data_IF_072682473256
#
_entry.id   IF_072682473256
#
_cell.length_a   1.000
_cell.length_b   1.000
_cell.length_c   1.000
_cell.angle_alpha   90.00
_cell.angle_beta   90.00
_cell.angle_gamma   90.00
#
_symmetry.space_group_name_H-M   'P 1'
#
loop_
_entity.id
_entity.type
_entity.pdbx_description
1 polymer ?
#
# COMPACT_ATOMS: atom_id res chain seq x y z
N UNK A 1 -13.06 -21.13 -8.50
CA UNK A 1 -14.00 -22.27 -8.33
C UNK A 1 -15.27 -21.62 -7.43
N UNK A 2 -16.52 -22.01 -7.88
CA UNK A 2 -17.72 -22.16 -6.91
C UNK A 2 -17.60 -22.02 -5.60
N UNK A 3 -17.78 -21.15 -4.77
CA UNK A 3 -17.93 -20.82 -3.14
C UNK A 3 -18.83 -22.37 -2.51
N UNK A 4 -17.92 -23.25 -1.90
CA UNK A 4 -19.52 -24.31 -1.54
C UNK A 4 -19.35 -24.33 -0.02
N UNK A 5 -20.46 -24.51 0.60
CA UNK A 5 -20.81 -24.92 1.86
C UNK A 5 -19.88 -25.27 2.87
N UNK A 6 -18.69 -25.92 2.64
CA UNK A 6 -17.28 -26.65 3.08
C UNK A 6 -16.70 -25.18 3.27
N UNK A 7 -16.33 -24.82 2.34
CA UNK A 7 -15.19 -23.40 2.37
C UNK A 7 -15.99 -22.54 3.07
N UNK A 8 -17.10 -21.76 3.15
CA UNK A 8 -17.79 -21.43 3.87
C UNK A 8 -17.86 -21.76 5.83
N UNK A 9 -18.08 -23.50 5.97
CA UNK A 9 -17.92 -23.32 7.58
C UNK A 9 -15.85 -23.77 7.79
N UNK A 10 -15.08 -23.59 6.57
CA UNK A 10 -13.95 -23.40 7.13
C UNK A 10 -13.50 -22.17 7.28
N UNK A 11 -13.79 -21.35 6.25
CA UNK A 11 -13.85 -19.79 7.27
C UNK A 11 -13.97 -19.32 8.24
N UNK A 12 -15.74 -20.07 9.13
CA UNK A 12 -16.39 -18.99 9.81
C UNK A 12 -15.40 -19.80 11.35
N UNK A 13 -14.63 -21.28 10.70
CA UNK A 13 -13.71 -21.94 11.78
C UNK A 13 -12.35 -20.84 11.98
N UNK A 14 -11.92 -20.56 10.81
CA UNK A 14 -10.44 -19.47 10.55
C UNK A 14 -10.70 -18.73 12.02
N UNK A 15 -11.76 -17.69 11.30
CA UNK A 15 -12.12 -16.52 11.82
C UNK A 15 -12.64 -16.37 13.36
N UNK A 16 -12.56 -17.97 13.57
CA UNK A 16 -13.57 -18.14 15.12
C UNK A 16 -14.66 -17.17 15.58
N UNK A 17 -15.73 -17.58 14.24
CA UNK A 17 -16.94 -17.18 13.75
C UNK A 17 -18.22 -17.67 14.46
N UNK A 18 -19.33 -17.88 15.59
CA UNK A 18 -20.35 -18.11 16.25
C UNK A 18 -21.70 -18.27 15.13
N UNK A 19 -21.30 -17.54 14.11
CA UNK A 19 -22.46 -17.66 13.20
C UNK A 19 -22.70 -18.79 12.43
N UNK A 20 -23.98 -19.45 12.22
CA UNK A 20 -24.07 -20.39 11.54
C UNK A 20 -24.31 -20.45 9.99
N UNK A 21 -24.05 -21.63 9.61
CA UNK A 21 -24.09 -21.43 8.10
C UNK A 21 -25.49 -21.03 7.34
N UNK A 22 -26.21 -21.38 8.00
CA UNK A 22 -27.43 -21.23 7.08
C UNK A 22 -27.80 -19.30 7.69
N UNK A 23 -26.89 -18.68 8.68
CA UNK A 23 -27.20 -17.15 8.64
C UNK A 23 -26.07 -16.76 7.92
N UNK A 24 -24.88 -17.41 7.43
CA UNK A 24 -24.12 -16.77 6.61
C UNK A 24 -24.51 -16.72 5.11
N UNK A 25 -25.04 -17.99 4.59
CA UNK A 25 -26.02 -18.42 3.29
C UNK A 25 -27.12 -17.32 3.80
N UNK A 26 -27.71 -16.76 3.76
CA UNK A 26 -28.92 -15.91 4.35
C UNK A 26 -27.88 -14.93 3.53
N UNK A 27 -27.56 -14.20 4.65
CA UNK A 27 -26.47 -13.04 4.30
C UNK A 27 -25.92 -12.72 2.89
N UNK A 28 -25.26 -13.59 2.54
CA UNK A 28 -24.65 -13.23 1.09
C UNK A 28 -25.81 -13.77 0.05
N UNK A 29 -27.06 -13.59 0.33
CA UNK A 29 -28.31 -12.90 -0.81
C UNK A 29 -28.29 -12.01 -0.47
N UNK A 30 -28.37 -11.14 0.26
CA UNK A 30 -28.22 -9.48 -0.12
C UNK A 30 -27.47 -9.04 -0.16
N UNK A 31 -27.28 -7.70 -0.89
CA UNK A 31 -26.61 -6.90 -1.04
C UNK A 31 -26.33 -5.83 0.04
N UNK A 32 -24.80 -6.26 -0.02
CA UNK A 32 -24.13 -5.91 0.95
C UNK A 32 -24.26 -4.13 1.12
N UNK A 33 -24.48 -3.63 2.34
CA UNK A 33 -24.71 -2.22 2.48
C UNK A 33 -23.54 -1.35 1.83
N UNK A 34 -24.14 -0.65 1.30
CA UNK A 34 -23.17 0.96 0.88
C UNK A 34 -22.44 0.97 1.87
N UNK A 35 -20.60 0.65 1.60
CA UNK A 35 -19.69 0.96 2.83
C UNK A 35 -19.50 2.86 2.08
N UNK A 36 -19.69 3.66 3.00
CA UNK A 36 -19.13 4.70 3.84
C UNK A 36 -18.12 4.80 3.73
N UNK A 37 -17.20 5.84 2.66
CA UNK A 37 -15.42 5.82 2.66
C UNK A 37 -15.53 6.93 3.78
N UNK A 38 -14.23 7.13 4.46
CA UNK A 38 -13.93 8.02 5.54
C UNK A 38 -13.99 9.32 4.58
N UNK A 39 -14.94 10.34 5.29
CA UNK A 39 -14.71 11.70 4.02
C UNK A 39 -13.24 12.41 4.74
N UNK A 40 -12.11 12.08 3.58
CA UNK A 40 -10.92 12.73 3.99
C UNK A 40 -11.28 14.20 3.24
N UNK A 41 -10.66 15.14 4.25
CA UNK A 41 -11.01 17.12 4.20
C UNK A 41 -10.86 17.23 2.75
N UNK A 42 -9.11 16.38 1.88
CA UNK A 42 -9.39 17.27 0.83
C UNK A 42 -9.62 16.67 -0.49
N UNK A 43 -10.57 15.76 -0.11
CA UNK A 43 -11.77 15.01 -0.94
C UNK A 43 -13.15 15.52 -0.99
N UNK A 44 -13.06 15.82 0.20
CA UNK A 44 -14.99 16.29 0.47
C UNK A 44 -15.03 17.82 0.03
N UNK A 45 -13.92 18.64 -0.09
CA UNK A 45 -13.66 20.10 -1.36
C UNK A 45 -13.61 19.53 -2.43
N UNK A 46 -14.82 19.52 -3.03
CA UNK A 46 -14.62 18.97 -4.68
C UNK A 46 -15.15 20.78 -5.05
N UNK A 47 -14.16 20.67 -6.35
CA UNK A 47 -14.40 22.37 -7.26
C UNK A 47 -15.29 22.33 -7.91
N UNK A 48 -16.03 23.26 -8.25
CA UNK A 48 -16.76 23.05 -9.38
C UNK A 48 -16.28 23.25 -10.87
N UNK A 49 -14.95 23.96 -10.87
CA UNK A 49 -14.32 23.61 -12.55
C UNK A 49 -12.89 23.26 -12.24
N UNK A 50 -12.43 22.25 -11.06
CA UNK A 50 -10.97 21.75 -11.16
C UNK A 50 -11.34 20.80 -10.21
N UNK A 51 -10.06 20.18 -10.25
CA UNK A 51 -9.95 18.81 -9.68
C UNK A 51 -10.28 18.82 -8.08
N UNK A 52 -10.79 17.53 -7.62
CA UNK A 52 -10.81 17.93 -5.92
C UNK A 52 -9.05 18.24 -5.30
N UNK A 53 -9.45 19.06 -4.57
CA UNK A 53 -7.90 19.02 -3.70
C UNK A 53 -6.89 17.76 -3.43
N UNK A 54 -8.09 16.66 -3.32
CA UNK A 54 -7.13 15.47 -2.80
C UNK A 54 -6.03 15.09 -4.05
N UNK A 55 -6.72 15.68 -5.13
CA UNK A 55 -5.88 14.99 -6.63
C UNK A 55 -4.15 16.19 -6.26
N UNK A 56 -4.60 16.77 -6.36
CA UNK A 56 -3.61 18.41 -6.19
C UNK A 56 -2.72 18.13 -4.81
N UNK A 57 -3.17 17.52 -3.92
CA UNK A 57 -1.91 16.97 -3.00
C UNK A 57 -1.08 15.99 -3.16
N UNK A 58 -2.31 14.77 -4.02
CA UNK A 58 -1.08 14.02 -3.93
C UNK A 58 -0.17 14.48 -5.66
N UNK A 59 -0.40 14.96 -5.98
CA UNK A 59 0.60 15.43 -7.05
C UNK A 59 1.40 16.15 -6.54
N UNK A 60 1.19 17.14 -5.74
CA UNK A 60 2.73 18.01 -5.24
C UNK A 60 3.29 17.01 -4.37
N UNK A 61 2.61 16.22 -3.60
CA UNK A 61 3.26 15.24 -2.96
C UNK A 61 4.30 14.23 -3.87
N UNK A 62 3.89 13.75 -4.95
CA UNK A 62 4.35 12.67 -5.47
C UNK A 62 5.43 13.26 -6.64
N UNK A 63 5.14 15.10 -6.79
CA UNK A 63 6.20 15.44 -7.56
C UNK A 63 7.59 15.75 -6.64
N UNK A 64 7.31 15.31 -5.22
CA UNK A 64 8.37 16.23 -4.32
C UNK A 64 9.12 15.07 -4.54
N UNK A 65 8.21 13.89 -4.02
CA UNK A 65 9.01 12.67 -3.63
C UNK A 65 9.37 11.92 -4.86
N UNK A 66 8.98 11.78 -5.93
CA UNK A 66 10.09 11.62 -7.13
C UNK A 66 11.42 12.43 -7.05
N UNK A 67 11.45 13.72 -6.86
CA UNK A 67 12.40 14.56 -6.89
C UNK A 67 13.34 14.27 -5.71
N UNK A 68 12.99 13.70 -4.58
CA UNK A 68 13.43 13.68 -3.46
C UNK A 68 14.11 12.49 -3.85
N UNK A 69 13.43 11.43 -4.06
CA UNK A 69 14.03 10.17 -4.51
C UNK A 69 15.05 9.56 -5.43
N UNK A 70 14.75 10.82 -6.88
CA UNK A 70 15.76 11.16 -7.65
C UNK A 70 16.93 10.64 -7.35
N UNK A 71 17.53 9.50 -7.82
CA UNK A 71 19.06 8.80 -7.29
C UNK A 71 20.10 9.65 -7.98
N UNK A 72 20.06 10.91 -8.52
CA UNK A 72 20.37 11.52 -9.33
C UNK A 72 20.49 11.59 -10.89
N UNK A 73 19.31 10.90 -11.37
CA UNK A 73 19.09 10.92 -12.42
C UNK A 73 18.71 12.74 -13.60
N UNK A 74 18.40 13.24 -12.57
CA UNK A 74 17.76 14.61 -13.07
C UNK A 74 19.14 15.93 -12.89
N UNK A 75 19.36 16.48 -13.44
CA UNK A 75 20.33 17.42 -13.80
C UNK A 75 20.34 18.58 -12.76
N UNK A 76 18.71 18.69 -12.53
CA UNK A 76 18.88 19.52 -11.21
C UNK A 76 18.37 19.38 -9.97
N UNK A 77 19.41 19.17 -8.78
CA UNK A 77 19.17 18.45 -7.75
C UNK A 77 18.56 19.51 -7.23
N UNK A 78 17.33 18.83 -5.81
CA UNK A 78 17.18 19.93 -4.92
C UNK A 78 17.99 20.15 -4.05
N UNK A 79 18.00 21.46 -3.44
CA UNK A 79 19.31 21.88 -2.68
C UNK A 79 19.21 20.61 -1.51
N UNK A 80 20.15 19.79 -1.39
CA UNK A 80 19.95 18.75 -0.34
C UNK A 80 20.88 19.30 0.85
N UNK A 81 20.17 19.86 1.82
CA UNK A 81 21.29 20.15 2.95
C UNK A 81 21.51 18.92 3.06
N UNK A 82 22.81 17.92 3.64
CA UNK A 82 22.65 16.97 4.23
C UNK A 82 22.53 16.79 5.76
N UNK A 83 21.39 15.27 5.65
CA UNK A 83 20.70 15.36 7.07
C UNK A 83 19.74 16.09 7.13
N UNK A 84 19.04 16.45 6.60
CA UNK A 84 17.22 17.11 6.50
C UNK A 84 16.76 15.69 6.39
N UNK A 85 15.53 15.92 7.32
CA UNK A 85 14.57 14.71 7.15
C UNK A 85 13.69 15.24 6.17
N UNK A 86 12.78 14.00 5.48
CA UNK A 86 11.79 13.79 4.39
C UNK A 86 10.97 15.33 4.68
N UNK A 87 10.47 15.64 6.33
CA UNK A 87 9.43 16.44 5.80
C UNK A 87 9.62 17.86 6.09
N UNK A 88 11.59 17.87 6.42
CA UNK A 88 11.60 19.56 6.49
C UNK A 88 12.18 19.63 4.96
N UNK A 89 12.66 18.64 4.10
CA UNK A 89 13.12 19.04 3.45
C UNK A 89 11.56 19.58 1.69
N UNK A 90 11.09 18.52 2.36
CA UNK A 90 9.33 18.96 1.55
C UNK A 90 9.16 20.41 2.43
N UNK A 91 8.84 21.21 3.37
CA UNK A 91 8.82 22.27 3.94
C UNK A 91 9.43 23.15 3.37
N UNK A 92 10.72 23.08 3.26
CA UNK A 92 11.35 23.85 2.10
C UNK A 92 11.24 24.25 0.79
N UNK A 93 10.83 22.76 -0.33
CA UNK A 93 10.61 22.95 -1.14
C UNK A 93 9.02 23.08 -1.83
N UNK A 94 8.10 23.24 -1.10
CA UNK A 94 6.40 23.54 -0.74
C UNK A 94 6.64 25.04 -0.41
N UNK A 95 7.62 25.67 0.31
CA UNK A 95 7.91 27.04 0.58
C UNK A 95 8.00 27.76 -0.59
N UNK A 96 9.02 27.13 -2.11
CA UNK A 96 9.36 27.97 -3.04
C UNK A 96 8.37 27.37 -3.80
N UNK A 97 7.84 26.61 -4.38
CA UNK A 97 6.49 26.58 -4.96
C UNK A 97 5.38 26.95 -4.90
N UNK A 98 5.04 27.66 -6.35
CA UNK A 98 3.89 28.82 -6.14
C UNK A 98 2.50 27.99 -6.84
N UNK A 99 2.58 26.17 -7.12
CA UNK A 99 1.55 26.07 -7.71
C UNK A 99 0.54 25.91 -6.64
N UNK A 100 0.28 26.08 -5.52
CA UNK A 100 -0.79 25.83 -4.37
C UNK A 100 -1.77 27.16 -4.65
N UNK A 101 -1.59 28.50 -5.30
CA UNK A 101 -2.27 29.37 -5.53
C UNK A 101 -2.22 29.67 -6.74
N UNK A 102 -2.04 28.92 -7.65
CA UNK A 102 -1.97 28.59 -8.89
C UNK A 102 -4.12 27.19 -9.02
N UNK A 103 -3.65 26.84 -7.57
CA UNK A 103 -4.79 26.04 -7.62
C UNK A 103 -6.34 26.56 -6.06
N UNK A 104 -5.72 27.85 -6.21
CA UNK A 104 -6.80 28.52 -5.53
C UNK A 104 -6.59 28.70 -3.72
N UNK A 105 -5.59 28.04 -3.45
CA UNK A 105 -4.78 28.34 -2.35
C UNK A 105 -3.87 29.23 -2.18
N UNK A 106 -4.41 30.35 -1.83
CA UNK A 106 -3.62 31.77 -1.65
C UNK A 106 -2.74 31.59 -0.68
N UNK A 107 -3.31 31.33 0.44
CA UNK A 107 -2.44 31.37 2.01
C UNK A 107 -1.49 30.68 2.30
N UNK A 108 -1.21 29.36 1.59
CA UNK A 108 -0.59 28.18 1.79
C UNK A 108 0.92 28.80 2.19
N UNK A 109 1.42 29.51 1.55
CA UNK A 109 2.80 29.74 1.48
C UNK A 109 2.69 30.71 2.97
N UNK A 110 1.60 31.42 3.48
CA UNK A 110 1.64 32.43 4.65
C UNK A 110 1.63 31.31 5.65
N UNK A 111 0.70 30.38 5.57
CA UNK A 111 0.44 29.42 6.82
C UNK A 111 1.50 28.53 6.74
N UNK A 112 2.11 27.95 6.09
CA UNK A 112 3.31 27.29 6.28
C UNK A 112 4.10 27.43 7.12
N UNK A 113 4.35 28.73 6.62
CA UNK A 113 5.90 30.01 7.79
C UNK A 113 5.47 29.35 8.95
N UNK A 114 3.77 29.15 9.46
CA UNK A 114 3.57 28.75 10.84
C UNK A 114 3.82 27.30 11.29
N UNK A 115 4.18 26.65 10.27
CA UNK A 115 4.06 25.30 10.69
C UNK A 115 5.58 25.22 11.85
N UNK A 116 5.68 24.38 12.49
CA UNK A 116 6.69 23.94 12.98
C UNK A 116 7.91 22.82 12.18
N UNK A 117 9.25 23.46 12.14
CA UNK A 117 10.31 22.95 11.48
C UNK A 117 10.02 21.50 11.72
N UNK A 118 10.14 20.68 13.16
CA UNK A 118 10.21 19.21 13.12
C UNK A 118 8.61 18.51 13.17
N UNK A 119 9.12 17.15 12.44
CA UNK A 119 8.21 16.74 11.82
C UNK A 119 6.84 16.03 12.88
N UNK A 120 6.88 15.70 13.85
CA UNK A 120 6.52 15.50 15.45
C UNK A 120 5.58 16.55 15.90
N UNK A 121 6.29 17.46 15.73
CA UNK A 121 5.58 18.71 16.76
C UNK A 121 4.45 19.46 15.00
N UNK A 122 5.20 19.16 13.90
CA UNK A 122 4.21 19.29 12.91
C UNK A 122 2.76 18.65 12.95
N UNK A 123 2.85 17.33 13.26
CA UNK A 123 1.84 16.32 13.02
C UNK A 123 1.23 16.84 14.31
N UNK A 124 1.85 17.21 15.74
CA UNK A 124 0.65 17.64 16.56
C UNK A 124 -0.06 19.10 16.19
N UNK A 125 0.53 19.90 15.37
CA UNK A 125 -0.06 21.39 15.18
C UNK A 125 -1.15 20.77 14.05
N UNK A 126 -0.84 20.10 12.69
CA UNK A 126 -1.46 19.24 11.92
C UNK A 126 -3.31 18.84 13.10
N UNK A 127 -2.81 17.59 13.56
CA UNK A 127 -3.90 17.21 14.65
C UNK A 127 -4.87 18.33 14.85
N UNK A 128 -4.22 19.40 15.95
CA UNK A 128 -4.74 20.55 16.49
C UNK A 128 -5.69 21.59 15.60
N UNK A 129 -5.25 21.80 14.46
CA UNK A 129 -5.71 22.69 13.29
C UNK A 129 -7.02 21.64 12.60
N UNK A 130 -7.49 20.43 12.64
CA UNK A 130 -7.97 19.66 11.79
C UNK A 130 -8.93 19.23 12.96
N UNK A 131 -8.96 19.21 14.67
CA UNK A 131 -9.56 19.35 15.55
C UNK A 131 -10.16 18.06 15.57
N UNK A 132 -10.12 16.78 15.28
CA UNK A 132 -10.98 15.54 15.43
C UNK A 132 -10.41 15.26 16.51
N UNK A 133 -11.75 14.08 17.24
CA UNK A 133 -11.42 13.29 18.59
C UNK A 133 -10.09 12.84 18.59
N UNK A 134 -9.72 12.29 19.08
CA UNK A 134 -8.52 11.63 19.16
C UNK A 134 -8.88 9.76 19.23
N UNK A 135 -10.54 9.60 19.21
CA UNK A 135 -10.20 8.02 18.76
C UNK A 135 -10.68 7.83 17.21
N UNK A 136 -10.63 8.78 16.68
CA UNK A 136 -10.60 9.17 14.91
C UNK A 136 -9.43 8.80 14.61
N UNK A 137 -8.22 9.34 15.18
CA UNK A 137 -7.28 9.79 14.66
C UNK A 137 -6.85 8.02 13.80
N UNK A 138 -6.19 7.23 14.25
CA UNK A 138 -6.05 6.18 14.07
C UNK A 138 -6.64 5.61 12.60
N UNK A 139 -8.44 6.02 12.12
CA UNK A 139 -8.84 5.57 10.61
C UNK A 139 -8.57 7.00 10.04
N UNK A 140 -8.65 8.26 10.51
CA UNK A 140 -8.04 9.13 9.39
C UNK A 140 -6.73 9.02 8.85
N UNK A 141 -5.64 8.88 9.77
CA UNK A 141 -4.10 8.87 9.52
C UNK A 141 -3.69 7.18 8.60
N UNK A 142 -4.72 6.70 8.55
CA UNK A 142 -4.83 4.94 7.97
C UNK A 142 -5.35 5.53 6.57
N UNK A 143 -6.28 6.38 6.22
CA UNK A 143 -6.95 6.77 5.63
C UNK A 143 -6.14 7.36 4.52
N UNK A 144 -5.70 8.52 4.94
CA UNK A 144 -4.94 9.62 4.68
C UNK A 144 -3.79 8.90 3.81
N UNK A 145 -2.75 7.93 4.36
CA UNK A 145 -1.75 7.33 3.80
C UNK A 145 -2.11 6.24 2.55
N UNK A 146 -3.46 5.74 2.47
CA UNK A 146 -3.84 5.12 1.94
C UNK A 146 -4.44 5.67 0.49
N UNK A 147 -4.55 6.99 0.47
CA UNK A 147 -4.99 7.83 -0.18
C UNK A 147 -3.41 8.31 -1.26
N UNK A 148 -2.28 8.25 -0.65
CA UNK A 148 -1.41 8.21 -1.50
C UNK A 148 -0.21 6.83 -1.35
N UNK A 149 -1.33 5.83 -1.34
CA UNK A 149 -0.66 4.17 -0.18
C UNK A 149 0.62 3.72 -2.03
N UNK A 150 0.60 4.28 -3.32
CA UNK A 150 2.04 3.79 -3.42
C UNK A 150 3.76 4.62 -2.95
N UNK A 151 3.39 6.04 -2.43
CA UNK A 151 4.46 6.01 -1.63
C UNK A 151 4.46 5.85 -0.11
N UNK A 152 3.55 5.44 0.52
CA UNK A 152 3.67 5.06 1.38
C UNK A 152 3.90 3.65 1.38
N UNK A 153 3.61 3.03 0.53
CA UNK A 153 4.52 0.75 0.76
C UNK A 153 5.99 1.38 0.02
N UNK A 154 6.75 2.63 -0.93
CA UNK A 154 8.23 2.44 -0.95
C UNK A 154 8.73 3.04 0.42
N UNK A 155 7.97 3.70 1.32
CA UNK A 155 8.72 4.26 2.58
C UNK A 155 8.20 3.01 3.67
N UNK A 156 7.63 2.18 3.70
CA UNK A 156 7.37 1.28 4.71
C UNK A 156 8.37 0.25 4.04
N UNK A 157 8.60 -0.16 2.52
CA UNK A 157 10.27 -0.33 2.50
C UNK A 157 10.90 -0.07 2.66
N UNK A 158 11.83 1.02 2.77
CA UNK A 158 12.52 1.49 3.37
C UNK A 158 12.72 1.35 4.65
N UNK A 159 11.59 1.20 5.48
CA UNK A 159 11.84 1.30 6.55
C UNK A 159 12.10 -0.13 7.22
N UNK A 160 11.53 -1.51 6.40
CA UNK A 160 12.00 -2.58 6.67
C UNK A 160 13.12 -2.99 5.84
N UNK A 161 13.81 -2.31 5.14
CA UNK A 161 15.13 -2.13 4.74
C UNK A 161 16.06 -2.05 5.76
N UNK A 162 16.07 -0.70 6.35
CA UNK A 162 16.56 -0.54 7.66
C UNK A 162 16.74 -0.81 9.08
N UNK A 163 15.47 -1.69 9.39
CA UNK A 163 14.86 -2.99 10.47
C UNK A 163 15.88 -4.14 10.09
N UNK A 164 16.23 -4.76 8.41
CA UNK A 164 17.02 -5.88 8.13
C UNK A 164 18.28 -5.38 8.91
N UNK A 165 18.99 -4.31 8.47
CA UNK A 165 20.31 -3.46 9.07
C UNK A 165 20.42 -3.21 10.39
N UNK A 166 18.97 -2.91 11.23
CA UNK A 166 19.40 -2.80 13.14
C UNK A 166 19.18 -1.38 12.86
N UNK A 167 18.97 -0.56 11.90
CA UNK A 167 18.81 1.12 11.46
C UNK A 167 17.39 1.16 11.46
N UNK A 168 17.28 2.14 12.23
CA UNK A 168 15.93 3.16 11.95
C UNK A 168 15.24 4.00 10.64
N UNK A 169 14.33 3.94 10.03
CA UNK A 169 13.99 5.13 9.39
C UNK A 169 13.02 5.68 9.65
N UNK A 170 12.58 6.93 9.25
CA UNK A 170 11.67 7.86 9.78
C UNK A 170 10.62 8.70 8.51
N UNK A 171 11.01 8.29 7.36
CA UNK A 171 9.87 8.78 6.24
C UNK A 171 9.16 8.64 5.95
N UNK A 172 8.33 7.15 6.38
CA UNK A 172 6.99 7.21 6.59
C UNK A 172 6.11 8.22 7.46
N UNK A 173 6.97 8.16 8.79
CA UNK A 173 6.63 9.10 9.58
C UNK A 173 6.22 10.97 9.11
N UNK A 174 7.12 10.99 8.15
CA UNK A 174 7.49 12.20 8.13
C UNK A 174 6.21 12.31 6.91
N UNK A 175 6.33 11.27 5.88
CA UNK A 175 5.22 11.40 4.41
C UNK A 175 3.30 11.70 5.05
N UNK A 176 3.23 11.14 6.55
CA UNK A 176 1.99 10.96 7.35
C UNK A 176 2.07 12.43 7.09
N UNK A 177 2.99 12.88 8.11
CA UNK A 177 2.96 14.04 8.79
C UNK A 177 2.81 14.96 7.30
N UNK A 178 3.70 15.33 6.16
CA UNK A 178 3.24 16.51 4.87
C UNK A 178 2.01 16.41 4.36
N UNK A 179 1.39 14.45 4.40
CA UNK A 179 0.17 14.63 4.19
C UNK A 179 -1.01 15.46 4.87
N UNK A 180 -1.03 14.86 6.52
CA UNK A 180 -1.69 15.87 7.04
C UNK A 180 -1.62 17.25 7.30
N UNK A 181 -0.44 17.93 6.86
CA UNK A 181 -0.18 19.51 6.94
C UNK A 181 -0.76 19.67 6.11
N UNK A 182 -0.82 18.87 4.49
CA UNK A 182 -1.90 19.39 3.58
C UNK A 182 -3.26 19.80 3.75
N UNK A 183 -3.34 18.74 4.81
CA UNK A 183 -5.51 19.16 5.12
C UNK A 183 -5.59 20.30 6.12
N UNK A 184 -4.55 20.43 6.84
CA UNK A 184 -4.64 21.38 7.94
C UNK A 184 -4.64 22.80 7.11
N UNK A 185 -3.88 22.96 6.05
CA UNK A 185 -3.23 23.79 5.44
C UNK A 185 -4.69 24.52 4.46
N UNK A 186 -5.29 23.09 4.14
CA UNK A 186 -6.50 23.65 3.41
C UNK A 186 -7.76 23.77 3.83
N UNK A 187 -7.90 23.31 5.40
CA UNK A 187 -8.77 23.78 6.16
C UNK A 187 -8.75 25.75 6.42
N UNK A 188 -7.45 25.91 7.03
CA UNK A 188 -7.01 27.43 6.50
C UNK A 188 -7.47 27.92 5.64
N UNK A 189 -7.69 27.59 4.58
CA UNK A 189 -8.00 28.62 3.60
C UNK A 189 -9.79 28.74 3.03
N UNK A 190 -10.01 27.40 4.28
CA UNK A 190 -11.53 27.48 3.80
C UNK A 190 -12.78 28.17 5.31
N UNK A 191 -13.95 28.45 4.54
CA UNK A 191 -15.43 29.21 5.37
C UNK A 191 -15.52 28.41 6.77
N UNK A 192 -15.78 28.65 7.49
CA UNK A 192 -16.60 27.88 8.96
C UNK A 192 -17.84 27.00 8.28
N UNK A 193 -18.49 27.55 6.98
CA UNK A 193 -20.06 26.52 6.52
C UNK A 193 -19.24 25.29 6.22
N UNK A 194 -17.98 25.33 5.62
CA UNK A 194 -17.50 24.12 4.70
C UNK A 194 -16.73 23.08 5.94
N UNK A 195 -15.96 23.88 6.86
CA UNK A 195 -15.46 22.92 8.35
C UNK A 195 -16.74 22.29 8.57
N UNK A 196 -17.86 22.88 9.16
CA UNK A 196 -19.26 22.37 9.91
C UNK A 196 -20.12 21.15 8.57
N UNK A 197 -19.55 21.67 7.64
CA UNK A 197 -20.09 20.42 6.52
C UNK A 197 -19.31 19.32 6.76
N UNK A 198 -18.30 19.52 6.35
CA UNK A 198 -17.06 18.14 6.62
C UNK A 198 -16.83 17.54 8.44
N UNK A 199 -17.34 18.77 9.03
CA UNK A 199 -17.45 17.40 10.51
C UNK A 199 -18.80 16.71 10.64
N UNK A 200 -20.24 17.27 9.51
CA UNK A 200 -21.29 16.68 9.56
C UNK A 200 -20.70 15.29 8.85
N UNK A 201 -20.38 14.99 8.06
CA UNK A 201 -20.01 13.69 7.38
C UNK A 201 -18.88 13.07 8.05
N UNK A 202 -17.89 13.29 8.94
CA UNK A 202 -17.29 12.65 9.58
C UNK A 202 -17.66 11.89 10.42
N UNK A 203 -19.02 12.68 11.07
CA UNK A 203 -19.86 11.88 12.56
C UNK A 203 -20.69 11.27 11.98
N UNK A 204 -21.63 11.16 10.01
CA UNK A 204 -22.11 10.58 10.00
C UNK A 204 -21.41 8.75 10.03
N UNK A 205 -20.23 9.41 8.78
CA UNK A 205 -19.55 8.30 8.77
C UNK A 205 -18.90 7.45 9.60
N UNK A 206 -18.51 7.69 10.99
CA UNK A 206 -18.61 7.23 12.74
C UNK A 206 -19.53 6.37 13.06
N UNK A 207 -20.87 7.10 12.53
CA UNK A 207 -22.70 6.40 13.41
C UNK A 207 -22.64 5.10 12.80
N UNK A 208 -21.84 5.08 11.12
CA UNK A 208 -22.45 4.23 10.25
C UNK A 208 -21.02 3.14 10.23
N UNK A 209 -19.56 3.75 10.74
CA UNK A 209 -18.42 2.47 10.89
C UNK A 209 -18.89 1.92 12.30
N UNK A 210 -19.16 2.46 13.12
CA UNK A 210 -19.97 1.67 14.57
C UNK A 210 -20.96 0.65 14.20
N UNK A 211 -21.91 0.77 13.23
CA UNK A 211 -23.25 -0.27 13.29
C UNK A 211 -22.77 -0.90 11.72
N UNK A 212 -21.49 -1.01 11.60
CA UNK A 212 -20.89 -1.96 10.82
C UNK A 212 -19.82 -3.27 11.35
N UNK A 213 -19.75 -2.49 12.54
CA UNK A 213 -18.93 -3.32 13.50
C UNK A 213 -19.49 -4.94 13.38
N UNK A 214 -20.45 -5.44 12.85
CA UNK A 214 -20.91 -6.44 12.54
C UNK A 214 -20.39 -7.30 10.80
N UNK A 215 -19.15 -6.75 10.40
CA UNK A 215 -19.05 -7.26 9.07
C UNK A 215 -17.91 -8.51 9.13
N UNK A 216 -18.25 -9.34 10.41
CA UNK A 216 -18.17 -10.83 9.93
C UNK A 216 -18.25 -11.65 9.13
N UNK A 217 -19.12 -10.77 8.22
CA UNK A 217 -19.93 -11.80 7.58
C UNK A 217 -18.86 -11.88 6.13
N UNK A 218 -18.42 -9.91 5.65
CA UNK A 218 -17.76 -10.32 4.61
C UNK A 218 -16.60 -10.95 4.95
N UNK A 219 -15.79 -10.46 6.00
CA UNK A 219 -14.54 -11.54 6.08
C UNK A 219 -14.91 -12.68 5.69
N UNK A 220 -15.92 -13.47 6.54
CA UNK A 220 -15.96 -14.67 6.13
C UNK A 220 -16.23 -15.29 4.33
N UNK A 221 -16.75 -14.44 4.17
CA UNK A 221 -17.08 -14.47 2.38
C UNK A 221 -15.87 -14.19 1.90
N UNK A 222 -15.11 -13.73 2.10
CA UNK A 222 -13.95 -12.91 1.65
C UNK A 222 -12.78 -14.40 1.88
N UNK A 223 -12.57 -15.05 2.93
CA UNK A 223 -11.97 -16.10 3.72
C UNK A 223 -12.15 -17.11 2.64
N UNK A 224 -13.35 -17.71 3.06
CA UNK A 224 -14.19 -18.84 2.00
C UNK A 224 -14.00 -18.67 0.25
N UNK A 225 -14.11 -17.62 -0.17
CA UNK A 225 -13.44 -17.21 -1.42
C UNK A 225 -11.95 -17.64 -1.91
N UNK A 226 -11.09 -17.19 -0.63
CA UNK A 226 -9.47 -17.68 -0.62
C UNK A 226 -9.46 -19.05 -0.51
N UNK A 227 -10.30 -19.49 -0.09
CA UNK A 227 -10.17 -20.85 0.60
C UNK A 227 -10.38 -21.77 -0.55
N UNK A 228 -11.73 -21.30 -1.47
CA UNK A 228 -12.34 -22.03 -2.75
C UNK A 228 -10.95 -21.79 -3.95
N UNK A 229 -10.47 -20.57 -3.95
CA UNK A 229 -9.15 -20.05 -4.91
C UNK A 229 -8.37 -21.32 -4.79
N UNK A 230 -7.93 -21.46 -3.60
CA UNK A 230 -6.70 -22.26 -3.11
C UNK A 230 -7.12 -23.74 -2.93
N UNK A 231 -8.14 -24.36 -3.00
CA UNK A 231 -8.56 -26.06 -3.06
C UNK A 231 -8.53 -25.67 -4.74
N UNK A 232 -9.61 -24.65 -5.79
CA UNK A 232 -8.89 -25.08 -7.11
C UNK A 232 -7.73 -25.07 -8.10
N UNK A 233 -6.62 -24.06 -7.09
CA UNK A 233 -5.27 -23.94 -7.47
C UNK A 233 -4.95 -25.37 -6.81
N UNK A 234 -4.48 -25.75 -5.92
CA UNK A 234 -4.16 -27.53 -5.41
C UNK A 234 -5.04 -28.23 -6.69
N UNK A 235 -5.64 -28.13 -6.76
CA UNK A 235 -6.56 -29.42 -8.15
C UNK A 235 -6.03 -29.11 -9.30
N UNK A 236 -6.03 -27.85 -9.74
CA UNK A 236 -5.18 -27.72 -11.33
C UNK A 236 -3.64 -28.33 -10.81
N UNK A 237 -3.04 -28.17 -9.99
CA UNK A 237 -1.54 -28.55 -9.70
C UNK A 237 -1.23 -30.08 -9.74
N UNK A 238 -2.47 -30.84 -8.98
CA UNK A 238 -2.79 -32.01 -9.06
C UNK A 238 -2.69 -32.88 -10.46
N UNK A 239 -4.00 -32.43 -10.95
CA UNK A 239 -4.29 -32.78 -12.41
C UNK A 239 -3.03 -32.29 -13.75
N UNK A 240 -2.16 -31.79 -13.00
CA UNK A 240 -0.76 -31.50 -13.98
C UNK A 240 -0.25 -32.40 -13.73
N UNK A 241 -0.03 -33.72 -13.52
CA UNK A 241 0.78 -34.84 -12.71
C UNK A 241 0.75 -35.45 -13.76
N UNK A 242 1.80 -35.94 -14.84
CA UNK A 242 2.87 -36.64 -15.70
C UNK A 242 2.23 -36.51 -16.95
N UNK A 243 2.73 -35.75 -17.55
CA UNK A 243 3.18 -36.04 -19.07
C UNK A 243 4.57 -37.14 -19.10
N UNK A 244 4.40 -37.89 -20.16
CA UNK A 244 5.76 -39.18 -20.36
C UNK A 244 6.66 -38.62 -20.12
N UNK A 245 7.62 -39.44 -19.52
CA UNK A 245 9.06 -38.98 -18.94
C UNK A 245 9.53 -38.45 -20.30
N UNK A 246 9.98 -37.22 -19.62
CA UNK A 246 10.36 -36.21 -20.30
C UNK A 246 11.89 -36.79 -20.13
N UNK A 247 12.97 -36.86 -21.58
CA UNK A 247 14.81 -36.97 -21.24
C UNK A 247 15.21 -36.11 -20.60
N UNK A 248 16.08 -36.58 -19.80
CA UNK A 248 17.10 -35.78 -18.98
C UNK A 248 17.44 -34.82 -19.61
N UNK A 249 17.29 -33.30 -19.16
CA UNK A 249 17.94 -32.61 -19.90
C UNK A 249 19.78 -32.69 -20.21
N UNK A 250 20.41 -31.95 -21.27
CA UNK A 250 21.91 -31.65 -20.86
C UNK A 250 22.41 -31.12 -19.94
N UNK A 251 21.47 -30.17 -19.44
CA UNK A 251 21.71 -29.32 -17.92
C UNK A 251 20.68 -29.00 -17.68
N UNK A 252 20.35 -28.91 -16.40
CA UNK A 252 19.50 -28.13 -15.41
C UNK A 252 19.90 -27.20 -14.77
N UNK A 253 19.54 -25.89 -14.56
CA UNK A 253 20.04 -25.01 -14.16
C UNK A 253 18.85 -24.55 -13.18
N UNK A 254 19.30 -24.16 -11.67
CA UNK A 254 18.06 -23.66 -10.61
C UNK A 254 17.92 -22.03 -10.47
N UNK A 255 17.06 -21.23 -10.97
CA UNK A 255 16.72 -20.51 -10.44
C UNK A 255 15.80 -20.00 -9.42
N UNK A 256 16.14 -18.68 -8.42
CA UNK A 256 15.10 -18.15 -7.74
C UNK A 256 14.04 -17.76 -8.60
N UNK A 257 12.66 -18.11 -8.01
CA UNK A 257 11.45 -17.87 -8.77
C UNK A 257 10.94 -16.01 -8.75
N UNK A 258 12.26 -15.71 -8.94
CA UNK A 258 12.31 -14.07 -9.11
C UNK A 258 12.28 -13.74 -10.53
N UNK A 259 11.63 -12.39 -11.00
CA UNK A 259 11.17 -12.05 -12.10
C UNK A 259 12.44 -11.33 -12.97
N UNK A 260 13.34 -11.24 -11.93
CA UNK A 260 14.63 -10.28 -12.46
C UNK A 260 15.88 -11.77 -13.03
N UNK A 261 15.34 -12.61 -12.67
CA UNK A 261 15.94 -14.28 -13.24
C UNK A 261 15.16 -14.55 -14.19
N UNK A 262 13.95 -14.25 -14.61
CA UNK A 262 13.70 -14.54 -15.53
C UNK A 262 13.97 -13.99 -17.12
N UNK A 263 14.54 -13.14 -17.45
CA UNK A 263 15.12 -12.82 -18.98
C UNK A 263 16.27 -13.97 -18.71
N UNK A 264 17.19 -14.05 -18.31
CA UNK A 264 18.14 -14.78 -17.94
C UNK A 264 17.79 -16.06 -18.45
N UNK A 265 16.41 -16.62 -17.56
CA UNK A 265 16.37 -18.17 -17.75
C UNK A 265 15.44 -18.34 -19.47
N UNK A 266 15.07 -17.28 -19.66
CA UNK A 266 14.15 -17.30 -21.39
C UNK A 266 15.02 -17.40 -22.23
N UNK A 267 16.30 -16.29 -21.87
CA UNK A 267 17.37 -16.52 -22.69
C UNK A 267 18.35 -17.43 -22.99
N UNK A 268 18.55 -18.28 -21.58
CA UNK A 268 19.03 -19.52 -21.84
C UNK A 268 18.62 -20.86 -22.62
N UNK A 269 17.43 -20.88 -22.49
CA UNK A 269 16.44 -21.84 -23.15
C UNK A 269 15.87 -21.63 -24.20
N UNK A 270 16.01 -20.15 -24.62
CA UNK A 270 16.49 -20.41 -26.10
C UNK A 270 17.44 -20.24 -26.34
N UNK A 271 18.47 -20.17 -26.41
CA UNK A 271 19.76 -20.37 -27.13
C UNK A 271 20.43 -21.73 -26.66
N UNK A 272 19.90 -22.61 -25.81
CA UNK A 272 19.91 -24.35 -25.55
C UNK A 272 18.88 -24.70 -25.57
N UNK A 273 18.48 -25.30 -26.72
CA UNK A 273 17.28 -26.16 -26.53
C UNK A 273 16.76 -27.53 -25.73
N UNK A 274 18.10 -28.34 -24.75
CA UNK A 274 18.93 -29.46 -24.41
C UNK A 274 18.88 -29.01 -23.22
N UNK A 275 18.87 -27.54 -22.77
CA UNK A 275 18.98 -26.79 -20.91
C UNK A 275 17.66 -26.31 -20.56
N UNK A 276 17.45 -27.08 -19.13
CA UNK A 276 16.24 -27.00 -18.49
C UNK A 276 16.29 -26.06 -17.11
N UNK A 277 15.53 -25.00 -17.44
CA UNK A 277 15.55 -24.73 -15.79
C UNK A 277 14.47 -24.42 -14.77
N UNK A 278 14.65 -24.27 -13.68
CA UNK A 278 13.50 -24.74 -12.27
C UNK A 278 13.90 -24.01 -11.56
N UNK A 279 12.56 -23.51 -11.23
CA UNK A 279 12.43 -22.66 -10.33
C UNK A 279 12.22 -22.57 -8.58
N UNK A 280 12.98 -22.05 -7.52
CA UNK A 280 13.07 -22.43 -6.74
C UNK A 280 13.44 -21.14 -5.65
N UNK A 281 12.41 -21.41 -4.15
CA UNK A 281 12.53 -20.48 -3.15
C UNK A 281 14.59 -20.85 -2.89
N UNK A 282 14.83 -20.30 -2.09
CA UNK A 282 16.51 -20.24 -1.43
C UNK A 282 16.39 -21.50 -0.29
N UNK A 283 15.47 -22.14 0.10
CA UNK A 283 15.17 -23.01 0.70
C UNK A 283 15.44 -24.75 0.20
N UNK A 284 14.32 -24.40 -1.04
CA UNK A 284 14.29 -25.51 -2.26
C UNK A 284 15.69 -25.50 -2.73
N UNK A 285 16.10 -24.54 -3.41
CA UNK A 285 17.53 -25.25 -4.56
C UNK A 285 18.25 -26.04 -3.23
N UNK A 286 18.23 -25.02 -2.10
CA UNK A 286 19.33 -25.93 -1.54
C UNK A 286 19.32 -27.40 -1.43
N UNK A 287 18.40 -27.49 -0.91
CA UNK A 287 17.59 -29.41 -0.88
C UNK A 287 18.08 -29.68 -2.32
N UNK A 288 17.96 -29.35 -3.04
CA UNK A 288 17.98 -29.97 -4.80
C UNK A 288 19.29 -30.46 -5.03
N UNK A 289 20.49 -28.97 -4.76
CA UNK A 289 22.05 -28.92 -4.77
C UNK A 289 22.56 -30.10 -3.92
N UNK A 290 21.91 -31.08 -2.61
CA UNK A 290 22.20 -31.84 -1.63
C UNK A 290 21.96 -33.52 -2.08
N UNK A 291 20.73 -33.29 -3.53
CA UNK A 291 20.29 -34.70 -3.84
C UNK A 291 21.12 -34.77 -5.11
N UNK A 292 21.79 -33.96 -5.87
CA UNK A 292 22.31 -34.82 -7.28
C UNK A 292 23.99 -35.09 -6.96
N UNK A 293 23.55 -36.48 -7.58
CA UNK A 293 24.85 -37.04 -7.32
C UNK A 293 26.15 -36.59 -7.97
N UNK A 294 27.35 -36.75 -6.91
CA UNK A 294 28.54 -35.44 -7.76
C UNK A 294 28.90 -35.96 -9.06
N UNK A 295 28.93 -35.90 -9.87
CA UNK A 295 29.52 -36.34 -11.42
C UNK A 295 30.38 -35.39 -11.66
N UNK A 296 31.69 -35.66 -11.54
CA UNK A 296 32.86 -34.74 -12.13
C UNK A 296 32.48 -34.27 -13.24
N UNK A 297 32.52 -32.76 -12.97
CA UNK A 297 32.21 -31.95 -14.42
C UNK A 297 33.98 -31.87 -14.64
N UNK A 298 34.46 -32.46 -15.82
CA UNK A 298 35.62 -31.82 -16.38
C UNK A 298 36.62 -31.11 -16.55
N UNK A 299 35.87 -29.63 -15.96
CA UNK A 299 36.35 -28.37 -16.87
C UNK A 299 35.86 -27.05 -15.44
N UNK A 300 36.60 -27.45 -14.40
CA UNK A 300 36.88 -26.43 -13.02
C UNK A 300 38.57 -27.32 -12.68
#
# INVERSE_FOLDING_TARGET
GAITAADLSAAARELKSDLSLDAIKQAARHEPAKKHPLPLLALELNRRDAPPFLVFVIDQISGYLAAHYDRGQALWHLPAEAHSSLFSSWRQYTLIDRSSSAAGLKGVRKNLLSVPNRSQDALSWALEKIDLPEAQWPDYLFATLKSIGGWASYCRYLLWQAELKGEDQHDLHDLMTIRLVWDALILMEMDEPVHQHWRIKMQEWQRHAHAASDSCIDEILLTAAEIAFRRAVARGLKSNQADAPIPAPAVQMAFCIDVRSEVFRRHLEACMPNLETIGGCRSTIAEWVNTIPASTCPCC
#
